data_IF_317637372408
#
_entry.id   IF_317637372408
#
_cell.length_a   1.000
_cell.length_b   1.000
_cell.length_c   1.000
_cell.angle_alpha   90.00
_cell.angle_beta   90.00
_cell.angle_gamma   90.00
#
_symmetry.space_group_name_H-M   'P 1'
#
loop_
_entity.id
_entity.type
_entity.pdbx_description
1 polymer ?
#
# COMPACT_ATOMS: atom_id res chain seq x y z
N UNK A 1 11.97 34.59 3.67
CA UNK A 1 10.72 35.50 3.08
C UNK A 1 9.32 34.56 3.65
N UNK A 2 8.80 34.79 4.44
CA UNK A 2 7.50 34.06 5.20
C UNK A 2 6.16 33.91 4.32
N UNK A 3 5.64 33.05 4.43
CA UNK A 3 4.29 33.39 3.92
C UNK A 3 3.08 34.03 4.27
N UNK A 4 2.43 35.36 3.70
CA UNK A 4 1.88 35.99 3.66
C UNK A 4 0.95 35.50 4.68
N UNK A 5 0.50 36.16 5.86
CA UNK A 5 -0.08 35.54 7.28
C UNK A 5 -1.83 35.40 6.82
N UNK A 6 -2.21 35.87 5.78
CA UNK A 6 -3.46 36.09 5.48
C UNK A 6 -3.74 34.93 4.18
N UNK A 7 -3.14 33.97 4.03
CA UNK A 7 -2.84 33.00 3.50
C UNK A 7 -2.51 31.89 4.25
N UNK A 8 -2.08 31.80 5.32
CA UNK A 8 -1.86 30.97 6.17
C UNK A 8 -2.89 31.24 6.68
N UNK A 9 -3.48 32.08 7.25
CA UNK A 9 -5.01 31.76 8.00
C UNK A 9 -5.86 31.17 7.16
N UNK A 10 -6.03 31.44 5.65
CA UNK A 10 -7.24 31.00 5.00
C UNK A 10 -6.42 29.47 4.73
N UNK A 11 -5.60 28.89 4.70
CA UNK A 11 -5.24 27.70 4.21
C UNK A 11 -4.81 26.58 5.34
N UNK A 12 -4.42 26.96 6.64
CA UNK A 12 -4.27 26.33 7.68
C UNK A 12 -4.96 26.24 9.08
N UNK A 13 -6.04 27.25 9.12
CA UNK A 13 -7.23 27.15 10.21
C UNK A 13 -8.06 26.26 10.04
N UNK A 14 -7.55 24.74 10.18
CA UNK A 14 -8.31 23.73 10.23
C UNK A 14 -8.69 24.06 12.07
N UNK A 15 -10.44 23.59 11.92
CA UNK A 15 -10.56 24.18 13.57
C UNK A 15 -10.03 21.98 14.34
N UNK A 16 -9.61 21.65 13.54
CA UNK A 16 -9.68 20.24 13.90
C UNK A 16 -8.39 20.11 15.18
N UNK A 17 -7.13 20.40 15.06
CA UNK A 17 -6.77 20.72 15.78
C UNK A 17 -6.86 20.76 17.53
N UNK A 18 -8.44 21.89 17.80
CA UNK A 18 -9.30 21.89 19.26
C UNK A 18 -9.77 20.92 19.02
N UNK A 19 -9.81 19.84 18.48
CA UNK A 19 -11.62 19.08 19.19
C UNK A 19 -11.23 17.63 18.62
N UNK A 20 -10.30 16.85 19.67
CA UNK A 20 -9.76 15.23 19.55
C UNK A 20 -11.05 14.38 19.65
N UNK A 21 -12.06 15.03 19.37
CA UNK A 21 -13.67 14.34 19.89
C UNK A 21 -13.79 13.54 18.05
N UNK A 22 -13.71 14.56 17.14
CA UNK A 22 -13.95 14.04 15.87
C UNK A 22 -12.95 13.29 15.49
N UNK A 23 -11.93 13.10 15.71
CA UNK A 23 -10.99 12.06 14.84
C UNK A 23 -11.54 10.50 15.19
N UNK A 24 -11.59 11.06 16.63
CA UNK A 24 -12.18 9.38 17.04
C UNK A 24 -13.79 8.93 17.32
N UNK A 25 -14.69 10.18 17.16
CA UNK A 25 -15.83 9.89 16.51
C UNK A 25 -15.53 9.07 14.97
N UNK A 26 -14.91 9.39 14.27
CA UNK A 26 -15.17 9.18 12.87
C UNK A 26 -14.42 8.21 12.34
N UNK A 27 -13.45 7.44 13.79
CA UNK A 27 -12.43 6.11 13.79
C UNK A 27 -14.06 4.97 14.25
N UNK A 28 -14.28 5.61 15.05
CA UNK A 28 -15.31 4.30 15.88
C UNK A 28 -16.27 4.83 14.98
N UNK A 29 -17.10 5.19 13.85
CA UNK A 29 -18.06 4.73 12.75
C UNK A 29 -17.01 4.40 11.66
N UNK A 30 -16.25 3.85 11.34
CA UNK A 30 -15.52 3.92 10.39
C UNK A 30 -15.08 2.23 10.53
N UNK A 31 -15.15 1.49 12.03
CA UNK A 31 -14.74 0.37 12.69
C UNK A 31 -15.85 -0.14 12.58
N UNK A 32 -16.85 0.26 13.13
CA UNK A 32 -18.80 -0.37 13.15
C UNK A 32 -18.91 -0.38 11.59
N UNK A 33 -19.02 0.40 10.99
CA UNK A 33 -19.26 -0.03 9.71
C UNK A 33 -18.94 -0.89 8.84
N UNK A 34 -17.11 -1.16 9.20
CA UNK A 34 -16.48 -1.97 8.87
C UNK A 34 -16.74 -3.80 9.39
N UNK A 35 -17.26 -3.40 10.26
CA UNK A 35 -17.80 -4.36 11.38
C UNK A 35 -19.33 -5.11 10.71
N UNK A 36 -19.96 -4.31 10.41
CA UNK A 36 -21.05 -4.32 9.94
C UNK A 36 -20.96 -5.39 8.50
N UNK A 37 -19.81 -4.44 7.38
CA UNK A 37 -19.76 -5.82 6.09
C UNK A 37 -19.00 -6.91 6.03
N UNK A 38 -17.72 -7.24 7.43
CA UNK A 38 -17.26 -8.15 7.42
C UNK A 38 -18.44 -9.30 8.30
N UNK A 39 -19.67 -9.02 9.02
CA UNK A 39 -20.51 -9.90 9.27
C UNK A 39 -22.19 -10.37 8.46
N UNK A 40 -22.35 -9.04 7.60
CA UNK A 40 -23.33 -9.16 6.54
C UNK A 40 -22.64 -9.39 5.61
N UNK A 41 -21.53 -9.59 4.92
CA UNK A 41 -21.09 -9.81 3.86
C UNK A 41 -20.48 -8.71 2.94
N UNK A 42 -19.46 -9.12 2.15
CA UNK A 42 -18.84 -8.41 1.08
C UNK A 42 -19.60 -7.95 -0.26
N UNK A 43 -21.27 -8.50 -0.60
CA UNK A 43 -21.94 -8.12 -1.41
C UNK A 43 -22.20 -6.32 -1.38
N UNK A 44 -22.03 -5.96 -0.03
CA UNK A 44 -22.89 -4.58 -0.10
C UNK A 44 -21.96 -3.60 0.02
N UNK A 45 -20.56 -3.98 0.26
CA UNK A 45 -19.12 -2.92 -0.37
C UNK A 45 -18.91 -3.20 -1.86
N UNK A 46 -18.99 -4.44 -2.17
CA UNK A 46 -19.15 -4.38 -3.73
C UNK A 46 -20.33 -3.70 -4.95
N UNK A 47 -21.30 -3.63 -4.10
CA UNK A 47 -22.79 -2.96 -4.85
C UNK A 47 -22.41 -1.48 -4.23
N UNK A 48 -21.22 -0.70 -3.39
CA UNK A 48 -21.39 0.32 -3.83
C UNK A 48 -20.10 0.99 -4.60
N UNK A 49 -18.90 0.18 -4.54
CA UNK A 49 -18.28 0.73 -4.63
C UNK A 49 -18.01 0.59 -6.46
N UNK A 50 -19.18 -0.58 -6.94
CA UNK A 50 -19.43 -0.64 -8.53
C UNK A 50 -20.08 0.95 -8.99
N UNK A 51 -20.54 1.86 -7.69
CA UNK A 51 -21.18 2.81 -8.18
C UNK A 51 -20.37 3.92 -7.92
N UNK A 52 -19.87 4.10 -6.42
CA UNK A 52 -18.66 4.96 -6.36
C UNK A 52 -17.31 4.78 -7.17
N UNK A 53 -16.66 4.19 -7.38
CA UNK A 53 -14.86 4.24 -7.98
C UNK A 53 -15.70 5.02 -9.03
N UNK A 54 -16.67 4.64 -10.01
CA UNK A 54 -16.99 5.25 -11.59
C UNK A 54 -17.13 6.72 -11.29
N UNK A 55 -17.96 7.16 -10.39
CA UNK A 55 -18.07 8.66 -10.22
C UNK A 55 -16.90 8.86 -9.75
N UNK A 56 -16.03 8.64 -8.54
CA UNK A 56 -15.12 9.47 -8.38
C UNK A 56 -13.98 9.67 -9.35
N UNK A 57 -13.75 8.41 -10.54
CA UNK A 57 -13.40 8.42 -12.14
C UNK A 57 -13.93 9.53 -12.46
N UNK A 58 -14.65 9.45 -12.77
CA UNK A 58 -15.81 10.91 -13.55
C UNK A 58 -15.35 12.52 -13.09
N UNK A 59 -15.19 12.40 -11.63
CA UNK A 59 -14.51 13.73 -11.13
C UNK A 59 -13.34 13.62 -11.46
N UNK A 60 -12.53 12.96 -11.24
CA UNK A 60 -10.83 13.02 -11.19
C UNK A 60 -10.69 13.56 -12.75
N UNK A 61 -11.42 13.06 -14.08
CA UNK A 61 -11.27 13.50 -15.71
C UNK A 61 -12.37 14.87 -15.62
N UNK A 62 -13.00 15.08 -15.16
CA UNK A 62 -13.48 16.45 -15.13
C UNK A 62 -12.47 17.38 -14.20
N UNK A 63 -12.66 17.12 -12.99
CA UNK A 63 -11.23 18.28 -12.55
C UNK A 63 -9.79 18.20 -13.41
N UNK A 64 -9.10 17.29 -13.91
CA UNK A 64 -8.52 17.32 -14.62
C UNK A 64 -8.52 17.87 -15.88
N UNK A 65 -9.41 18.36 -16.86
CA UNK A 65 -10.06 18.84 -17.46
C UNK A 65 -9.97 20.19 -17.63
N UNK A 66 -10.54 20.46 -16.48
CA UNK A 66 -10.85 22.12 -15.91
C UNK A 66 -9.94 22.72 -15.53
N UNK A 67 -8.68 21.71 -14.40
CA UNK A 67 -7.70 22.26 -14.04
C UNK A 67 -6.82 22.53 -15.45
N UNK A 68 -6.29 22.22 -16.54
CA UNK A 68 -5.45 22.57 -17.40
C UNK A 68 -6.34 23.95 -18.26
N UNK A 69 -7.63 23.86 -17.78
CA UNK A 69 -8.01 25.68 -18.60
C UNK A 69 -7.85 26.67 -17.49
N UNK A 70 -7.39 26.69 -16.32
CA UNK A 70 -7.00 27.80 -15.30
C UNK A 70 -5.68 28.40 -16.16
N UNK A 71 -5.69 29.46 -16.10
CA UNK A 71 -4.51 30.79 -15.59
C UNK A 71 -3.46 30.34 -15.41
N UNK A 72 -1.93 30.11 -15.91
CA UNK A 72 -0.96 29.99 -15.50
C UNK A 72 -0.80 27.78 -14.99
N UNK A 73 -2.14 27.07 -15.42
CA UNK A 73 -1.85 26.09 -15.28
C UNK A 73 -0.55 25.51 -15.87
N UNK A 74 -0.18 26.04 -17.24
CA UNK A 74 0.99 25.37 -18.22
C UNK A 74 2.53 25.39 -16.81
N UNK A 75 2.39 26.22 -15.94
CA UNK A 75 3.34 26.63 -15.37
C UNK A 75 3.70 25.39 -14.31
N UNK A 76 2.41 24.77 -13.38
CA UNK A 76 2.52 24.14 -12.73
C UNK A 76 2.79 22.85 -13.28
N UNK A 77 2.71 22.27 -14.53
CA UNK A 77 2.80 21.47 -15.74
C UNK A 77 4.19 21.43 -15.85
N UNK A 78 4.59 21.90 -16.40
CA UNK A 78 6.02 22.66 -16.86
C UNK A 78 7.23 22.49 -15.61
N UNK A 79 6.39 22.40 -14.18
CA UNK A 79 7.40 22.55 -13.27
C UNK A 79 7.07 20.98 -13.15
N UNK A 80 6.30 20.33 -12.90
CA UNK A 80 6.30 18.40 -12.15
C UNK A 80 6.77 17.85 -13.54
N UNK A 81 6.88 18.26 -14.64
CA UNK A 81 8.16 17.78 -15.65
C UNK A 81 9.47 17.98 -16.15
N UNK A 82 9.53 19.14 -15.39
CA UNK A 82 10.94 19.53 -15.94
C UNK A 82 12.37 18.83 -14.73
N UNK A 83 12.90 18.20 -15.24
CA UNK A 83 13.82 17.20 -14.08
C UNK A 83 14.68 18.06 -13.98
N UNK A 84 15.54 18.08 -12.07
CA UNK A 84 16.06 19.21 -11.73
C UNK A 84 17.27 18.05 -11.47
N UNK A 85 18.19 17.85 -12.89
CA UNK A 85 19.19 17.29 -12.69
C UNK A 85 20.75 16.98 -11.23
N UNK A 86 20.47 18.11 -10.56
CA UNK A 86 20.91 18.27 -9.70
C UNK A 86 20.57 17.30 -8.48
N UNK A 87 19.47 17.08 -8.39
CA UNK A 87 19.05 16.28 -7.43
C UNK A 87 19.77 14.93 -7.48
N UNK A 88 19.71 14.32 -8.45
CA UNK A 88 20.52 12.88 -8.46
C UNK A 88 21.93 12.70 -8.06
N UNK A 89 22.69 14.00 -7.39
CA UNK A 89 23.71 13.77 -7.28
C UNK A 89 23.13 13.45 -4.97
N UNK A 90 21.99 14.12 -4.87
CA UNK A 90 21.42 14.05 -3.52
C UNK A 90 21.42 12.60 -3.15
N UNK A 91 22.17 12.05 -2.46
CA UNK A 91 21.70 10.45 -2.30
C UNK A 91 20.19 10.40 -1.29
N UNK A 92 19.93 11.16 -0.33
CA UNK A 92 18.82 11.22 -0.26
C UNK A 92 17.79 11.15 -1.14
N UNK A 93 17.59 11.32 -2.03
CA UNK A 93 16.71 11.47 -3.16
C UNK A 93 16.62 9.95 -3.78
N UNK A 94 17.80 9.02 -3.91
CA UNK A 94 17.76 7.53 -4.03
C UNK A 94 17.40 6.60 -2.73
N UNK A 95 17.72 7.08 -1.81
CA UNK A 95 16.96 6.07 -0.54
C UNK A 95 15.36 6.37 -0.77
N UNK A 96 15.01 7.87 -0.65
CA UNK A 96 13.16 8.11 -0.96
C UNK A 96 12.62 7.29 -2.12
N UNK A 97 13.51 7.05 -2.97
CA UNK A 97 13.25 6.60 -4.35
C UNK A 97 12.93 4.70 -4.26
N UNK A 98 14.27 4.47 -3.46
CA UNK A 98 13.74 3.36 -3.31
C UNK A 98 13.11 2.08 -2.41
N UNK A 99 13.16 3.29 -1.37
CA UNK A 99 11.93 2.86 -0.43
C UNK A 99 10.58 2.97 -0.68
N UNK A 100 10.20 3.82 -1.64
CA UNK A 100 8.85 4.11 -2.34
C UNK A 100 8.89 2.95 -3.14
N UNK A 101 9.70 2.95 -4.00
CA UNK A 101 9.31 1.64 -5.27
C UNK A 101 9.41 0.48 -4.06
N UNK A 102 9.74 0.12 -3.15
CA UNK A 102 9.44 -1.48 -2.26
C UNK A 102 8.49 -1.12 -1.46
N UNK A 103 8.00 -0.19 -1.56
CA UNK A 103 6.71 0.20 -0.62
C UNK A 103 5.77 -0.59 -1.68
N UNK A 104 5.77 0.71 -2.82
CA UNK A 104 4.18 0.34 -4.13
C UNK A 104 4.24 -0.95 -4.64
N UNK A 105 5.53 -1.74 -5.03
CA UNK A 105 5.58 -2.65 -5.31
C UNK A 105 4.94 -3.98 -4.39
N UNK A 106 4.73 -3.50 -2.91
CA UNK A 106 3.84 -4.28 -2.17
C UNK A 106 5.17 -5.32 -1.64
N UNK A 107 6.48 -5.18 -2.04
CA UNK A 107 7.52 -6.72 -1.74
C UNK A 107 7.56 -6.84 -0.53
N UNK A 108 7.53 -6.00 0.60
CA UNK A 108 7.61 -6.19 2.09
C UNK A 108 6.53 -6.43 2.89
N UNK A 109 5.24 -6.67 2.24
CA UNK A 109 4.04 -6.87 2.53
C UNK A 109 3.25 -8.29 2.04
N UNK A 110 3.92 -9.51 1.97
CA UNK A 110 3.28 -10.52 1.30
C UNK A 110 2.40 -10.22 0.06
N UNK A 111 1.74 -9.74 -0.28
CA UNK A 111 0.55 -8.94 -1.14
C UNK A 111 0.66 -10.34 -1.87
N UNK A 112 1.53 -10.16 -3.33
CA UNK A 112 1.57 -10.84 -4.38
C UNK A 112 2.07 -12.19 -3.79
N UNK A 113 2.69 -12.66 -2.90
CA UNK A 113 2.84 -13.90 -2.73
C UNK A 113 1.77 -14.92 -1.62
N UNK A 114 1.10 -14.00 -1.24
CA UNK A 114 -0.11 -14.18 -0.93
C UNK A 114 -1.55 -14.37 -2.00
N UNK A 115 -1.30 -14.01 -2.86
CA UNK A 115 -2.04 -14.11 -4.50
C UNK A 115 -1.60 -15.96 -5.13
N UNK A 116 -0.18 -15.62 -4.86
CA UNK A 116 0.03 -16.85 -5.53
C UNK A 116 0.36 -18.30 -5.16
N UNK A 117 -0.51 -17.91 -3.59
CA UNK A 117 -1.30 -19.17 -3.07
C UNK A 117 -2.39 -19.32 -3.18
N UNK A 118 -3.01 -18.74 -3.85
CA UNK A 118 -4.52 -19.04 -4.72
C UNK A 118 -4.56 -19.24 -6.26
N UNK A 119 -3.96 -19.09 -7.07
CA UNK A 119 -3.59 -19.33 -8.51
C UNK A 119 -2.77 -20.75 -8.08
N UNK A 120 -3.53 -21.74 -9.17
CA UNK A 120 -3.43 -21.79 -10.61
C UNK A 120 -2.48 -22.05 -11.32
N UNK A 121 -1.52 -23.62 -11.61
CA UNK A 121 -0.96 -23.84 -11.97
C UNK A 121 -0.55 -23.34 -13.38
N UNK A 122 -1.68 -23.21 -14.07
CA UNK A 122 -2.13 -22.64 -15.27
C UNK A 122 -1.52 -21.31 -15.19
N UNK A 123 -1.76 -20.23 -14.92
CA UNK A 123 -1.62 -19.23 -14.35
C UNK A 123 0.03 -18.43 -14.16
N UNK A 124 0.41 -17.69 -15.39
CA UNK A 124 1.82 -17.08 -15.62
C UNK A 124 2.03 -16.33 -14.91
N UNK A 125 2.38 -17.00 -13.84
CA UNK A 125 2.85 -16.33 -12.51
C UNK A 125 4.26 -15.60 -12.74
N UNK A 126 5.19 -16.25 -13.22
CA UNK A 126 6.57 -15.19 -14.19
C UNK A 126 5.92 -13.70 -14.59
N UNK A 127 5.43 -14.06 -15.46
CA UNK A 127 5.05 -12.90 -16.86
C UNK A 127 4.60 -12.04 -16.11
N UNK A 128 3.71 -12.38 -15.13
CA UNK A 128 2.94 -11.22 -14.38
C UNK A 128 3.85 -10.61 -13.14
N UNK A 129 5.06 -11.35 -12.59
CA UNK A 129 5.80 -10.91 -11.69
C UNK A 129 6.27 -9.93 -12.17
N UNK A 130 7.11 -10.18 -13.66
CA UNK A 130 7.44 -8.85 -14.72
C UNK A 130 6.59 -7.62 -14.81
N UNK A 131 5.81 -7.80 -15.84
CA UNK A 131 5.02 -7.14 -16.04
C UNK A 131 4.10 -6.02 -15.10
N UNK A 132 3.88 -6.42 -13.85
CA UNK A 132 3.23 -5.65 -12.92
C UNK A 132 3.89 -4.56 -12.02
N UNK A 133 5.15 -4.94 -11.50
CA UNK A 133 6.16 -3.65 -10.99
C UNK A 133 6.38 -2.41 -12.47
N UNK A 134 6.45 -3.38 -13.56
CA UNK A 134 7.16 -2.83 -14.81
C UNK A 134 6.16 -1.73 -15.09
N UNK A 135 4.57 -1.92 -14.87
CA UNK A 135 3.89 -0.83 -15.55
C UNK A 135 3.15 -0.02 -14.65
N UNK A 136 3.68 -0.67 -13.25
CA UNK A 136 3.32 0.31 -12.33
C UNK A 136 4.21 1.39 -12.31
N UNK A 137 5.66 1.02 -12.71
CA UNK A 137 7.14 1.75 -12.79
C UNK A 137 6.84 2.47 -13.77
N UNK A 138 5.99 1.65 -15.09
CA UNK A 138 6.02 2.95 -16.04
C UNK A 138 5.28 4.03 -16.61
N UNK A 139 4.43 4.80 -15.31
CA UNK A 139 3.55 5.64 -15.48
C UNK A 139 4.43 6.56 -14.68
N UNK A 140 4.91 6.33 -13.78
CA UNK A 140 5.67 6.62 -12.61
C UNK A 140 7.45 7.35 -13.37
N UNK A 141 7.99 7.07 -14.68
CA UNK A 141 8.73 8.12 -14.76
C UNK A 141 9.01 9.13 -14.72
N UNK A 142 8.44 10.04 -14.65
CA UNK A 142 8.24 11.56 -15.56
C UNK A 142 9.22 12.29 -14.86
N UNK A 143 9.37 12.29 -13.30
CA UNK A 143 10.31 13.13 -12.12
C UNK A 143 10.71 12.35 -10.64
N UNK A 144 11.85 12.33 -10.25
CA UNK A 144 12.23 11.30 -8.80
C UNK A 144 12.05 12.52 -7.80
N UNK A 145 12.06 13.39 -7.74
CA UNK A 145 12.25 14.46 -6.18
C UNK A 145 10.89 14.86 -6.00
N UNK A 146 9.99 15.15 -6.37
CA UNK A 146 8.40 15.90 -5.66
C UNK A 146 7.40 14.58 -6.01
N UNK A 147 7.53 13.39 -7.00
CA UNK A 147 6.89 12.31 -6.89
C UNK A 147 7.00 11.25 -5.47
N UNK A 148 8.40 11.82 -4.87
CA UNK A 148 8.36 11.03 -3.57
C UNK A 148 7.07 11.11 -2.50
N UNK A 149 7.08 12.06 -2.39
CA UNK A 149 5.72 12.16 -1.03
C UNK A 149 4.66 12.40 -2.23
N UNK A 150 3.71 12.53 -3.47
CA UNK A 150 3.29 12.45 -4.13
C UNK A 150 2.67 11.15 -4.62
N UNK A 151 4.35 10.04 -4.64
CA UNK A 151 3.69 8.40 -5.23
C UNK A 151 3.67 8.00 -3.43
N UNK A 152 4.11 8.48 -2.70
CA UNK A 152 4.07 7.61 -1.22
C UNK A 152 2.23 7.61 -0.78
N UNK A 153 1.63 8.52 -1.63
CA UNK A 153 -0.26 9.08 -1.76
C UNK A 153 -0.40 7.77 -2.58
N UNK A 154 0.39 8.11 -3.71
CA UNK A 154 0.03 7.02 -4.87
C UNK A 154 0.07 5.27 -4.46
N UNK A 155 0.97 5.18 -3.78
CA UNK A 155 1.33 3.73 -3.35
C UNK A 155 0.17 3.49 -2.34
N UNK A 156 -0.09 4.31 -1.60
CA UNK A 156 -1.54 4.06 -0.63
C UNK A 156 -2.49 3.51 -1.64
N UNK A 157 -2.54 4.13 -2.53
CA UNK A 157 -4.00 4.38 -3.52
C UNK A 157 -4.07 2.70 -4.15
N UNK A 158 -3.16 2.04 -4.30
CA UNK A 158 -2.81 1.12 -5.41
C UNK A 158 -2.80 -0.53 -4.60
N UNK A 159 -3.67 -0.30 -3.20
CA UNK A 159 -3.65 -0.81 -2.39
C UNK A 159 -3.00 -2.29 -2.39
N UNK A 160 -1.58 -2.18 -3.39
CA UNK A 160 -0.88 -3.40 -3.40
C UNK A 160 0.25 -3.75 -2.43
N UNK A 161 0.80 -2.80 -1.41
CA UNK A 161 1.38 -2.55 -0.33
C UNK A 161 0.47 -2.98 0.91
N UNK A 162 -0.59 -2.75 0.85
CA UNK A 162 -1.53 -3.15 2.08
C UNK A 162 -2.27 -3.86 2.24
N UNK A 163 -2.24 -4.80 1.33
CA UNK A 163 -2.87 -6.21 1.11
C UNK A 163 -4.71 -6.40 0.86
N UNK A 164 -4.99 -4.96 0.59
CA UNK A 164 -6.00 -4.64 -0.23
C UNK A 164 -6.31 -5.64 -1.19
N UNK A 165 -5.35 -5.85 -2.25
CA UNK A 165 -5.93 -6.65 -3.44
C UNK A 165 -5.90 -8.02 -3.06
N UNK A 166 -5.30 -8.45 -1.99
CA UNK A 166 -5.43 -9.70 -1.02
C UNK A 166 -7.10 -10.11 -0.41
N UNK A 167 -7.45 -9.17 0.05
CA UNK A 167 -8.84 -9.43 0.15
C UNK A 167 -9.89 -9.76 -1.07
N UNK A 168 -9.55 -9.08 -2.28
CA UNK A 168 -10.71 -8.67 -3.11
C UNK A 168 -10.11 -10.60 -3.92
N UNK A 169 -8.34 -10.96 -3.72
CA UNK A 169 -8.25 -12.62 -4.15
C UNK A 169 -8.90 -13.63 -3.32
N UNK A 170 -9.48 -13.22 -2.60
CA UNK A 170 -10.07 -14.08 -1.29
C UNK A 170 -11.02 -14.40 -1.33
N UNK A 171 -12.36 -13.18 -2.42
CA UNK A 171 -13.80 -13.60 -2.82
C UNK A 171 -13.80 -13.77 -4.28
N UNK A 172 -12.61 -13.44 -5.55
CA UNK A 172 -12.60 -14.03 -6.75
C UNK A 172 -12.35 -15.51 -7.03
N UNK A 173 -13.56 -15.90 -7.52
CA UNK A 173 -13.29 -17.05 -8.40
C UNK A 173 -11.88 -17.51 -8.94
N UNK A 174 -11.51 -18.78 -8.91
CA UNK A 174 -10.24 -19.22 -9.80
C UNK A 174 -10.42 -18.85 -11.35
N UNK A 175 -11.35 -19.17 -11.58
CA UNK A 175 -11.78 -18.69 -13.19
C UNK A 175 -11.77 -16.89 -13.30
N UNK A 176 -11.96 -16.42 -12.12
CA UNK A 176 -11.81 -14.79 -12.33
C UNK A 176 -9.90 -14.52 -13.07
N UNK A 177 -10.03 -13.66 -14.01
CA UNK A 177 -8.66 -13.38 -14.38
C UNK A 177 -8.00 -12.25 -13.72
N UNK A 178 -7.76 -13.05 -12.40
CA UNK A 178 -7.24 -12.01 -11.22
C UNK A 178 -5.59 -11.39 -11.77
N UNK A 179 -5.21 -12.15 -12.57
CA UNK A 179 -3.35 -11.99 -13.07
C UNK A 179 -4.04 -10.80 -14.10
N UNK A 180 -4.86 -10.61 -14.96
CA UNK A 180 -5.11 -9.53 -15.84
C UNK A 180 -5.36 -8.37 -14.68
N UNK A 181 -6.40 -8.60 -13.69
CA UNK A 181 -7.08 -7.54 -12.79
C UNK A 181 -5.57 -7.18 -12.19
N UNK A 182 -4.68 -7.72 -11.57
CA UNK A 182 -3.50 -7.52 -11.16
C UNK A 182 -2.32 -6.98 -12.02
N UNK A 183 -2.72 -6.74 -13.15
CA UNK A 183 -1.70 -6.03 -14.18
C UNK A 183 -2.70 -5.02 -14.46
N UNK A 184 -3.80 -4.41 -14.54
CA UNK A 184 -4.76 -3.25 -15.11
C UNK A 184 -5.25 -2.80 -14.04
N UNK A 185 -5.13 -3.08 -12.81
CA UNK A 185 -5.03 -2.42 -11.33
C UNK A 185 -4.38 -1.05 -11.20
N UNK A 186 -3.09 -1.57 -11.11
CA UNK A 186 -1.99 -0.63 -10.95
C UNK A 186 -1.76 0.34 -12.09
N UNK A 187 -1.70 0.23 -13.77
CA UNK A 187 -1.80 0.98 -14.66
C UNK A 187 -2.57 2.05 -14.29
N UNK A 188 -4.04 1.50 -13.81
CA UNK A 188 -5.69 2.31 -13.87
C UNK A 188 -5.02 3.91 -13.06
N UNK A 189 -4.48 2.98 -11.72
CA UNK A 189 -4.01 3.80 -10.41
C UNK A 189 -3.24 4.80 -10.54
N UNK A 190 -1.73 4.19 -11.12
CA UNK A 190 -1.05 5.31 -11.63
C UNK A 190 -0.97 6.77 -12.63
N UNK A 191 -2.51 6.22 -13.60
CA UNK A 191 -2.71 7.06 -14.57
C UNK A 191 -4.16 8.17 -13.66
N UNK A 192 -4.67 7.50 -12.43
CA UNK A 192 -5.48 8.24 -11.74
C UNK A 192 -4.60 9.60 -11.11
N UNK A 193 -3.86 8.80 -10.71
CA UNK A 193 -2.87 9.45 -9.79
C UNK A 193 -1.69 10.61 -10.53
N UNK A 194 -1.25 10.16 -11.96
CA UNK A 194 -0.97 11.24 -12.68
C UNK A 194 -1.84 12.45 -13.16
N UNK A 195 -3.19 11.91 -13.43
CA UNK A 195 -3.98 13.00 -13.42
C UNK A 195 -4.61 13.69 -12.11
N UNK A 196 -4.68 13.29 -11.11
CA UNK A 196 -4.79 14.10 -9.89
C UNK A 196 -3.59 15.19 -9.50
N UNK A 197 -2.26 14.15 -9.67
CA UNK A 197 -0.98 15.61 -9.41
C UNK A 197 -1.29 16.58 -10.42
N UNK A 198 -1.35 16.14 -12.00
CA UNK A 198 -1.47 17.18 -12.63
C UNK A 198 -2.84 18.71 -12.68
N UNK A 199 -3.67 17.65 -11.96
CA UNK A 199 -4.78 18.85 -11.53
C UNK A 199 -4.58 19.73 -10.31
N UNK A 200 -3.67 19.03 -9.30
CA UNK A 200 -2.93 19.37 -8.16
C UNK A 200 -2.18 20.64 -8.50
N UNK A 201 -1.12 20.32 -9.14
CA UNK A 201 0.27 20.74 -9.76
C UNK A 201 -0.51 22.74 -10.34
N UNK A 202 -1.25 21.97 -11.24
CA UNK A 202 -2.12 23.30 -12.59
C UNK A 202 -3.30 24.10 -11.39
N UNK A 203 -3.25 23.43 -9.94
CA UNK A 203 -4.43 24.33 -9.44
C UNK A 203 -3.36 25.31 -8.38
N UNK A 204 -2.47 24.72 -7.82
CA UNK A 204 -2.38 25.40 -6.87
C UNK A 204 -1.15 26.52 -7.57
N UNK A 205 -0.53 26.11 -8.48
CA UNK A 205 0.10 27.27 -9.46
C UNK A 205 -0.35 28.44 -9.83
N UNK A 206 -1.59 27.91 -10.41
CA UNK A 206 -2.87 29.03 -10.93
C UNK A 206 -3.20 30.08 -9.88
N UNK A 207 -3.62 28.82 -8.64
CA UNK A 207 -4.15 30.21 -7.26
C UNK A 207 -3.61 30.92 -6.72
N UNK A 208 -2.10 30.43 -6.43
CA UNK A 208 -0.93 31.45 -5.67
C UNK A 208 -0.68 31.97 -6.87
N UNK A 209 -0.19 31.96 -7.99
CA UNK A 209 0.22 32.99 -9.14
C UNK A 209 -0.65 33.81 -9.49
N UNK A 210 -2.16 33.40 -9.17
CA UNK A 210 -2.86 34.69 -9.44
C UNK A 210 -3.12 35.82 -8.27
N UNK A 211 -3.05 35.21 -6.85
CA UNK A 211 -2.90 36.07 -5.58
C UNK A 211 -1.60 36.55 -5.30
N UNK A 212 -0.70 36.20 -5.55
CA UNK A 212 0.58 36.76 -5.69
C UNK A 212 1.89 36.16 -6.99
N UNK A 213 1.51 37.45 -7.83
CA UNK A 213 2.49 37.41 -9.11
C UNK A 213 3.99 37.55 -9.14
N UNK A 214 4.45 37.48 -7.85
CA UNK A 214 6.15 37.60 -7.61
C UNK A 214 6.25 36.20 -6.71
N UNK A 215 5.23 35.60 -6.57
CA UNK A 215 5.31 34.26 -5.79
C UNK A 215 6.54 33.71 -6.59
N UNK A 216 7.62 32.83 -5.87
CA UNK A 216 8.34 31.91 -6.53
C UNK A 216 8.03 30.67 -6.96
N UNK A 217 8.71 29.64 -7.81
CA UNK A 217 7.89 28.63 -7.66
C UNK A 217 8.94 27.70 -6.83
N UNK A 218 10.10 27.86 -5.88
CA UNK A 218 10.31 27.49 -4.87
C UNK A 218 9.65 27.75 -3.58
N UNK A 219 8.87 29.17 -3.55
CA UNK A 219 8.28 29.03 -2.67
C UNK A 219 6.74 28.27 -2.66
N UNK A 220 5.89 28.04 -3.82
CA UNK A 220 4.46 27.37 -4.05
C UNK A 220 5.58 26.40 -3.63
N UNK A 221 6.61 25.35 -3.94
CA UNK A 221 6.55 24.14 -3.71
C UNK A 221 6.75 24.12 -2.15
N UNK A 222 7.48 25.12 -1.60
CA UNK A 222 7.78 24.86 -0.10
C UNK A 222 6.21 24.86 0.73
N UNK A 223 5.22 25.44 0.04
CA UNK A 223 3.70 25.59 0.53
C UNK A 223 3.27 24.25 0.46
N UNK A 224 3.29 23.68 -0.84
CA UNK A 224 2.63 22.97 -1.00
C UNK A 224 3.08 21.26 0.04
N UNK A 225 4.70 21.89 -0.03
CA UNK A 225 5.32 20.57 1.06
C UNK A 225 5.09 20.95 2.74
N UNK A 226 4.84 22.03 3.25
CA UNK A 226 4.14 22.42 4.46
C UNK A 226 2.85 22.00 4.44
N UNK A 227 2.10 21.90 3.25
CA UNK A 227 0.74 21.50 3.43
C UNK A 227 -0.13 20.37 4.07
N UNK A 228 -0.02 20.80 6.04
CA UNK A 228 -0.13 19.62 6.65
C UNK A 228 1.01 18.31 6.97
N UNK A 229 0.94 17.79 8.06
CA UNK A 229 1.87 16.54 8.34
C UNK A 229 1.14 15.36 7.38
N UNK A 230 2.59 14.43 6.45
CA UNK A 230 2.39 14.05 5.74
C UNK A 230 1.90 14.45 4.65
N UNK A 231 2.08 14.91 4.12
CA UNK A 231 1.62 15.36 2.39
C UNK A 231 -0.53 15.40 2.21
N UNK A 232 -0.50 15.94 3.53
CA UNK A 232 -2.21 15.57 4.05
C UNK A 232 -2.92 17.20 3.25
N UNK A 233 -2.47 18.28 3.05
CA UNK A 233 -2.78 19.19 2.53
C UNK A 233 -3.25 19.36 0.94
N UNK A 234 -2.51 18.23 0.09
CA UNK A 234 -2.76 18.65 -1.24
C UNK A 234 -4.30 17.81 -1.24
N UNK A 235 -4.97 17.05 -0.68
CA UNK A 235 -6.26 16.38 -1.05
C UNK A 235 -7.01 17.33 -0.08
N UNK A 236 -6.60 17.56 1.23
CA UNK A 236 -7.67 18.38 2.09
C UNK A 236 -7.73 19.73 2.18
N UNK A 237 -6.70 20.46 1.64
CA UNK A 237 -6.99 21.61 1.61
C UNK A 237 -6.87 21.95 -0.09
N UNK A 238 -6.35 21.52 -1.01
CA UNK A 238 -5.98 22.43 -2.35
C UNK A 238 -7.15 21.75 -2.97
N UNK A 239 -7.69 20.74 -3.16
CA UNK A 239 -9.19 19.88 -4.07
C UNK A 239 -10.51 20.94 -3.51
N UNK A 240 -10.50 21.09 -2.11
CA UNK A 240 -11.51 22.16 -1.50
C UNK A 240 -11.32 23.73 -2.05
N UNK A 241 -10.28 24.14 -2.20
CA UNK A 241 -9.59 25.42 -2.90
C UNK A 241 -10.11 25.08 -4.48
N UNK A 242 -9.87 24.59 -5.20
CA UNK A 242 -10.46 23.95 -6.72
C UNK A 242 -11.53 24.31 -6.69
N UNK A 243 -12.40 23.66 -6.07
CA UNK A 243 -13.94 23.40 -6.30
C UNK A 243 -14.57 24.37 -5.92
N UNK A 244 -14.00 25.40 -5.56
CA UNK A 244 -14.33 26.93 -4.07
C UNK A 244 -15.18 27.74 -5.78
N UNK A 245 -13.72 27.23 -6.90
CA UNK A 245 -13.97 28.30 -8.15
C UNK A 245 -14.89 27.80 -8.58
N UNK A 246 -15.80 26.89 -8.83
CA UNK A 246 -17.19 26.64 -9.41
C UNK A 246 -18.25 26.47 -9.08
N UNK A 247 -18.13 28.00 -8.42
CA UNK A 247 -19.60 27.91 -7.45
C UNK A 247 -20.17 26.93 -6.87
N UNK A 248 -21.40 26.97 -6.95
CA UNK A 248 -22.54 26.13 -6.42
C UNK A 248 -21.80 24.46 -6.84
N UNK A 249 -21.76 24.07 -7.90
CA UNK A 249 -21.58 22.93 -8.40
C UNK A 249 -20.44 22.22 -8.11
N UNK A 250 -19.33 23.15 -7.39
CA UNK A 250 -18.17 22.74 -6.66
C UNK A 250 -18.53 22.48 -5.89
N UNK A 251 -19.37 23.47 -4.80
CA UNK A 251 -19.71 22.52 -3.34
C UNK A 251 -20.47 21.04 -3.49
N UNK A 252 -21.28 20.72 -4.86
CA UNK A 252 -21.53 19.43 -4.84
C UNK A 252 -20.50 18.34 -5.24
N UNK A 253 -19.54 18.63 -6.03
CA UNK A 253 -18.10 17.88 -6.69
C UNK A 253 -17.58 17.62 -5.43
N UNK A 254 -17.14 18.61 -4.84
CA UNK A 254 -16.34 18.82 -3.13
C UNK A 254 -16.84 17.57 -2.30
N UNK A 255 -18.33 17.75 -2.20
CA UNK A 255 -18.76 16.37 -1.34
C UNK A 255 -18.88 15.05 -1.83
N UNK A 256 -19.20 15.43 -3.30
CA UNK A 256 -19.15 13.85 -3.88
C UNK A 256 -17.74 13.08 -3.85
N UNK A 257 -16.65 13.93 -4.01
CA UNK A 257 -15.81 14.00 -3.80
C UNK A 257 -15.05 13.05 -2.27
N UNK A 258 -14.99 13.81 -1.54
CA UNK A 258 -14.73 13.44 -0.16
C UNK A 258 -15.70 12.17 0.39
N UNK A 259 -17.33 12.14 -0.36
CA UNK A 259 -17.53 10.79 0.05
C UNK A 259 -17.22 9.60 -0.75
N UNK A 260 -16.94 9.57 -2.01
CA UNK A 260 -15.56 8.59 -2.64
C UNK A 260 -14.57 8.30 -1.80
N UNK A 261 -14.18 9.55 -1.05
CA UNK A 261 -12.64 8.90 -0.64
C UNK A 261 -13.11 8.57 0.51
N UNK A 262 -13.88 8.59 1.28
CA UNK A 262 -14.13 7.93 2.40
C UNK A 262 -14.16 6.28 2.33
N UNK A 263 -15.06 6.20 0.94
CA UNK A 263 -15.56 4.91 0.35
C UNK A 263 -14.21 4.19 -0.04
N UNK A 264 -13.80 4.50 -0.34
CA UNK A 264 -11.80 4.30 -1.26
C UNK A 264 -11.21 4.41 0.62
N UNK A 265 -11.47 4.55 1.48
CA UNK A 265 -11.03 4.43 2.81
C UNK A 265 -11.48 3.14 3.78
N UNK A 266 -12.18 2.78 3.30
CA UNK A 266 -13.26 2.04 4.14
C UNK A 266 -13.12 0.62 3.39
N UNK A 267 -12.75 0.62 1.89
CA UNK A 267 -12.79 -0.80 1.25
C UNK A 267 -11.16 -1.12 1.71
N UNK A 268 -10.01 -0.04 1.83
CA UNK A 268 -8.65 -0.20 2.32
C UNK A 268 -8.77 -0.72 3.78
N UNK A 269 -9.75 -0.12 4.76
CA UNK A 269 -9.57 -0.86 6.03
C UNK A 269 -10.16 -2.17 5.89
N UNK A 270 -11.36 -2.44 5.79
CA UNK A 270 -12.11 -3.84 5.38
C UNK A 270 -10.86 -4.98 4.93
N UNK A 271 -10.12 -4.49 3.98
CA UNK A 271 -9.29 -5.64 3.31
C UNK A 271 -8.08 -5.78 4.37
N UNK A 272 -7.37 -4.51 4.99
CA UNK A 272 -5.94 -4.82 6.06
C UNK A 272 -6.70 -5.39 7.06
N UNK A 273 -7.83 -5.37 7.81
CA UNK A 273 -8.60 -6.15 9.00
C UNK A 273 -8.68 -7.76 8.28
N UNK A 274 -9.04 -7.96 7.17
CA UNK A 274 -9.45 -9.33 7.05
C UNK A 274 -7.93 -9.93 6.95
N UNK A 275 -6.76 -9.52 6.81
CA UNK A 275 -6.20 -10.06 6.87
C UNK A 275 -5.25 -10.62 8.04
N UNK A 276 -5.63 -9.46 9.35
CA UNK A 276 -5.73 -10.48 10.80
C UNK A 276 -6.47 -11.64 10.90
N UNK A 277 -8.23 -11.35 10.43
CA UNK A 277 -8.60 -12.08 10.35
C UNK A 277 -8.65 -13.73 9.77
N UNK A 278 -7.68 -13.84 8.61
CA UNK A 278 -6.94 -14.85 8.18
C UNK A 278 -5.93 -15.52 8.80
N UNK A 279 -5.06 -14.73 9.91
CA UNK A 279 -3.85 -14.71 10.42
C UNK A 279 -4.21 -15.91 11.58
N UNK A 280 -5.45 -15.05 12.12
CA UNK A 280 -6.11 -15.94 13.29
C UNK A 280 -7.21 -17.34 12.91
N UNK A 281 -7.44 -17.00 11.66
CA UNK A 281 -7.91 -18.34 10.96
C UNK A 281 -7.32 -19.51 10.98
N UNK A 282 -5.89 -19.45 10.73
CA UNK A 282 -4.70 -20.15 10.04
C UNK A 282 -4.38 -20.62 11.71
N UNK A 283 -4.40 -20.17 13.00
CA UNK A 283 -4.17 -20.52 14.30
C UNK A 283 -5.41 -21.13 14.82
N UNK A 284 -6.62 -21.73 14.27
CA UNK A 284 -7.62 -22.12 14.39
C UNK A 284 -8.69 -21.21 15.37
N UNK A 285 -8.35 -20.00 15.08
CA UNK A 285 -9.56 -19.20 15.96
C UNK A 285 -10.75 -19.21 15.02
N UNK A 286 -12.13 -19.41 15.45
CA UNK A 286 -13.62 -19.31 15.09
C UNK A 286 -13.72 -17.97 14.39
N UNK A 287 -14.19 -18.11 13.43
CA UNK A 287 -14.02 -16.69 12.52
C UNK A 287 -14.78 -15.70 13.31
N UNK A 288 -15.91 -15.60 13.64
CA UNK A 288 -16.65 -14.62 14.91
C UNK A 288 -15.88 -14.03 15.89
N UNK A 289 -14.89 -14.89 16.08
CA UNK A 289 -13.92 -14.28 17.32
C UNK A 289 -12.69 -13.68 16.58
N UNK A 290 -12.46 -14.18 15.59
CA UNK A 290 -11.45 -13.61 14.75
C UNK A 290 -11.79 -12.20 14.13
N UNK A 291 -13.04 -12.02 13.67
CA UNK A 291 -13.59 -10.69 13.14
C UNK A 291 -13.54 -10.09 14.37
N UNK A 292 -14.15 -9.68 14.88
CA UNK A 292 -14.51 -9.54 16.54
C UNK A 292 -12.93 -8.94 17.35
N UNK A 293 -12.21 -9.70 17.06
CA UNK A 293 -10.65 -9.44 18.33
C UNK A 293 -10.04 -8.69 17.17
N UNK A 294 -10.31 -8.57 15.92
CA UNK A 294 -9.50 -7.78 14.97
C UNK A 294 -10.14 -6.07 14.82
N UNK A 295 -10.91 -6.28 15.03
CA UNK A 295 -12.17 -5.04 14.87
C UNK A 295 -11.55 -4.25 15.80
N UNK A 296 -11.47 -4.80 17.38
CA UNK A 296 -10.97 -4.25 18.69
C UNK A 296 -9.80 -4.07 19.01
N UNK A 297 -8.95 -4.68 18.50
CA UNK A 297 -7.21 -4.72 17.87
C UNK A 297 -7.40 -3.68 17.09
N UNK A 298 -7.95 -3.30 16.50
CA UNK A 298 -7.36 -1.99 15.30
C UNK A 298 -8.12 -1.11 15.89
N UNK A 299 -9.01 -0.91 16.56
CA UNK A 299 -10.06 0.57 17.31
C UNK A 299 -8.76 0.52 18.03
N UNK A 300 -8.43 -0.28 19.56
CA UNK A 300 -7.71 0.00 20.48
C UNK A 300 -6.09 0.91 19.67
N UNK A 301 -5.41 -0.37 18.91
CA UNK A 301 -4.27 0.30 18.03
C UNK A 301 -4.51 1.72 17.67
N UNK A 302 -5.47 1.67 17.37
CA UNK A 302 -5.59 3.32 16.01
C UNK A 302 -6.16 4.04 16.90
N UNK A 303 -6.66 3.97 18.30
CA UNK A 303 -6.73 5.50 18.91
C UNK A 303 -5.58 6.40 19.49
N UNK A 304 -4.70 6.29 19.99
CA UNK A 304 -3.61 6.98 19.94
C UNK A 304 -3.10 7.79 18.71
N UNK A 305 -3.53 7.52 17.77
CA UNK A 305 -3.42 8.00 16.15
C UNK A 305 -4.57 8.82 16.04
N UNK A 306 -5.16 8.62 16.40
CA UNK A 306 -6.75 9.31 16.35
C UNK A 306 -6.98 10.35 17.33
N UNK A 307 -6.28 10.36 18.62
CA UNK A 307 -6.12 11.74 19.73
C UNK A 307 -4.86 12.29 18.63
N UNK A 308 -4.13 12.06 18.64
CA UNK A 308 -2.43 13.01 18.12
C UNK A 308 -1.88 12.68 16.85
N UNK A 309 -1.74 13.37 15.87
CA UNK A 309 -1.45 13.71 14.75
C UNK A 309 0.00 12.87 14.58
N UNK A 310 0.94 13.58 15.32
CA UNK A 310 2.41 12.84 15.52
C UNK A 310 2.51 11.58 15.85
N UNK A 311 1.39 11.23 16.80
CA UNK A 311 1.51 9.42 17.01
C UNK A 311 1.50 8.63 15.29
N UNK A 312 0.29 9.46 14.39
CA UNK A 312 0.03 8.68 13.53
C UNK A 312 1.10 9.37 12.20
N UNK A 313 1.83 9.82 12.46
CA UNK A 313 3.14 10.57 11.76
C UNK A 313 4.41 9.53 12.00
N UNK A 314 4.48 8.99 13.31
CA UNK A 314 5.31 7.99 14.01
C UNK A 314 5.04 6.42 13.00
N UNK A 315 3.86 6.49 13.64
CA UNK A 315 3.39 4.88 12.97
C UNK A 315 3.66 5.23 11.90
N UNK A 316 3.03 5.66 10.79
CA UNK A 316 2.96 5.83 9.07
C UNK A 316 4.83 5.84 8.67
N UNK A 317 5.72 6.29 9.49
CA UNK A 317 6.85 6.16 9.53
C UNK A 317 7.49 5.25 9.58
N UNK A 318 7.10 4.64 10.54
CA UNK A 318 8.13 3.40 11.05
C UNK A 318 7.80 2.22 10.76
N UNK A 319 6.02 1.67 10.05
CA UNK A 319 6.13 0.78 9.45
C UNK A 319 5.91 1.18 8.16
N UNK A 320 6.30 1.93 7.82
CA UNK A 320 6.93 2.19 6.19
C UNK A 320 8.14 1.48 5.81
N UNK A 321 8.92 1.84 7.05
CA UNK A 321 10.73 1.76 7.03
C UNK A 321 10.72 -0.15 6.92
N UNK A 322 9.66 -0.24 8.12
CA UNK A 322 9.77 -1.82 8.15
C UNK A 322 9.39 -2.29 7.41
N UNK A 323 8.98 -2.43 6.09
CA UNK A 323 9.02 -3.09 4.75
C UNK A 323 9.80 -3.19 4.16
N UNK A 324 10.82 -2.32 4.06
CA UNK A 324 12.24 -3.23 3.62
C UNK A 324 12.56 -4.21 4.52
N UNK A 325 12.44 -4.13 5.95
CA UNK A 325 13.17 -5.30 6.89
C UNK A 325 12.23 -6.30 6.36
N UNK A 326 10.83 -6.55 6.47
CA UNK A 326 9.79 -7.65 5.84
C UNK A 326 10.64 -8.54 4.53
N UNK A 327 10.64 -7.29 3.63
CA UNK A 327 11.52 -7.90 2.45
C UNK A 327 12.61 -8.52 2.71
N UNK A 328 13.63 -8.00 3.21
CA UNK A 328 14.72 -8.89 3.46
C UNK A 328 13.96 -10.33 4.61
N UNK A 329 13.24 -10.47 4.84
CA UNK A 329 13.45 -11.90 5.93
C UNK A 329 12.47 -12.40 4.50
N UNK A 330 11.83 -12.18 3.88
CA UNK A 330 11.45 -13.37 3.06
C UNK A 330 12.48 -13.52 1.57
N UNK A 331 13.15 -12.48 1.57
CA UNK A 331 14.81 -13.14 0.73
C UNK A 331 15.20 -14.16 1.78
N UNK A 332 15.36 -14.28 3.41
CA UNK A 332 16.20 -15.10 3.64
C UNK A 332 15.49 -16.39 3.94
N UNK A 333 14.21 -16.73 3.68
CA UNK A 333 13.28 -17.30 3.41
C UNK A 333 13.70 -18.43 2.17
N UNK A 334 14.12 -17.42 0.72
CA UNK A 334 14.61 -18.30 -0.04
C UNK A 334 15.59 -18.97 0.14
N UNK A 335 16.71 -18.27 0.53
CA UNK A 335 18.09 -18.79 1.42
C UNK A 335 18.11 -20.04 1.57
N UNK A 336 17.42 -19.74 2.79
CA UNK A 336 17.10 -21.34 4.07
C UNK A 336 16.44 -22.29 2.90
N UNK A 337 15.58 -21.86 2.29
CA UNK A 337 14.94 -23.25 1.21
C UNK A 337 15.84 -23.84 0.23
N UNK A 338 17.17 -23.50 0.02
CA UNK A 338 17.71 -23.49 -1.17
C UNK A 338 17.74 -22.52 -2.31
N UNK A 339 18.09 -21.52 -2.93
CA UNK A 339 17.99 -20.50 -3.75
C UNK A 339 17.39 -21.33 -5.19
N UNK A 340 18.41 -22.44 -4.88
CA UNK A 340 18.58 -23.18 -6.83
C UNK A 340 17.36 -24.09 -6.68
N UNK A 341 17.22 -24.48 -5.92
CA UNK A 341 15.86 -25.52 -6.02
C UNK A 341 14.83 -24.69 -5.58
N UNK A 342 14.09 -23.31 -4.80
CA UNK A 342 13.27 -22.40 -5.19
C UNK A 342 13.03 -22.34 -6.35
N UNK A 343 13.64 -21.75 -7.05
CA UNK A 343 13.93 -21.80 -8.68
C UNK A 343 13.89 -22.94 -9.52
N UNK A 344 14.15 -23.73 -9.30
CA UNK A 344 13.50 -24.96 -10.41
C UNK A 344 12.25 -25.30 -9.77
N UNK A 345 11.55 -25.66 -8.59
CA UNK A 345 10.86 -26.31 -8.70
C UNK A 345 9.68 -25.47 -8.18
N UNK A 346 9.82 -24.28 -7.41
CA UNK A 346 8.80 -23.13 -7.25
C UNK A 346 8.11 -22.61 -8.11
N UNK A 347 8.95 -22.27 -8.74
CA UNK A 347 9.14 -21.00 -10.12
C UNK A 347 8.87 -21.60 -11.27
N UNK A 348 9.91 -22.50 -11.80
CA UNK A 348 9.80 -23.19 -13.05
C UNK A 348 9.25 -24.29 -13.15
N UNK A 349 9.16 -25.06 -12.05
CA UNK A 349 8.29 -26.34 -12.11
C UNK A 349 7.04 -26.38 -11.89
N UNK A 350 6.89 -25.32 -11.16
CA UNK A 350 5.15 -25.50 -10.98
C UNK A 350 4.32 -24.65 -11.85
N UNK A 351 4.24 -23.95 -12.88
CA UNK A 351 3.49 -23.39 -14.00
C UNK A 351 3.53 -24.50 -14.94
N UNK A 352 2.53 -24.04 -15.77
CA UNK A 352 2.46 -25.97 -17.09
C UNK A 352 2.41 -24.67 -18.28
N UNK A 353 2.25 -23.30 -17.96
CA UNK A 353 2.50 -22.45 -19.62
C UNK A 353 3.30 -21.06 -19.57
N UNK A 354 4.27 -20.54 -18.69
CA UNK A 354 4.76 -19.77 -17.86
C UNK A 354 6.22 -19.85 -18.42
N UNK A 355 6.88 -18.60 -18.38
CA UNK A 355 8.12 -18.21 -18.50
C UNK A 355 8.83 -18.78 -17.85
N UNK A 356 10.16 -18.91 -18.51
CA UNK A 356 11.42 -19.91 -17.12
C UNK A 356 12.15 -18.56 -17.15
N UNK A 357 12.66 -18.83 -15.53
CA UNK A 357 13.41 -17.69 -14.90
C UNK A 357 14.66 -18.05 -14.73
N UNK A 358 15.83 -17.09 -15.32
CA UNK A 358 17.21 -17.48 -15.48
C UNK A 358 17.96 -17.59 -14.30
N UNK A 359 18.93 -18.52 -14.07
CA UNK A 359 19.77 -18.27 -12.80
C UNK A 359 20.42 -17.24 -12.48
N UNK A 360 20.39 -16.63 -13.45
CA UNK A 360 20.76 -15.26 -12.76
C UNK A 360 20.00 -14.39 -11.94
N UNK A 361 18.61 -14.58 -11.91
CA UNK A 361 17.45 -14.58 -10.85
C UNK A 361 18.02 -14.83 -9.04
N UNK A 362 18.83 -16.37 -8.85
CA UNK A 362 19.44 -16.35 -7.65
C UNK A 362 20.69 -15.51 -7.28
N UNK A 363 21.00 -15.15 -7.97
CA UNK A 363 22.31 -13.85 -7.67
C UNK A 363 21.11 -12.57 -7.48
N UNK A 364 20.15 -12.14 -7.87
CA UNK A 364 19.54 -11.34 -7.96
C UNK A 364 18.94 -11.18 -6.20
N UNK A 365 17.98 -12.26 -6.14
CA UNK A 365 16.97 -12.36 -4.68
C UNK A 365 18.18 -12.98 -3.71
N UNK A 366 19.51 -13.24 -3.62
CA UNK A 366 20.11 -13.92 -2.73
C UNK A 366 21.50 -12.58 -2.51
N UNK A 367 22.04 -11.54 -3.53
CA UNK A 367 23.26 -10.91 -3.49
C UNK A 367 22.06 -9.79 -3.10
N UNK A 368 22.07 -9.12 -4.86
CA UNK A 368 21.43 -8.06 -4.82
C UNK A 368 20.28 -7.14 -4.01
N UNK A 369 19.38 -7.90 -3.99
CA UNK A 369 18.08 -7.52 -3.18
C UNK A 369 18.58 -7.39 -1.72
N UNK A 370 19.02 -8.30 -1.06
CA UNK A 370 19.30 -8.27 0.32
C UNK A 370 20.50 -7.01 0.70
N UNK A 371 21.94 -6.89 -0.21
CA UNK A 371 22.41 -5.88 -0.23
C UNK A 371 21.88 -4.65 -0.18
N UNK A 372 20.94 -4.24 -1.26
CA UNK A 372 19.86 -2.84 -1.02
C UNK A 372 19.03 -3.15 -0.28
N UNK A 373 18.72 -3.70 0.78
CA UNK A 373 17.76 -3.97 1.72
C UNK A 373 18.56 -2.93 2.81
N UNK A 374 19.81 -3.91 3.21
CA UNK A 374 20.37 -3.14 4.16
C UNK A 374 21.08 -2.35 4.06
N UNK A 375 21.81 -1.47 2.08
CA UNK A 375 22.36 -0.53 2.13
C UNK A 375 21.33 0.22 2.62
N UNK A 376 19.81 0.56 1.84
CA UNK A 376 18.78 1.57 2.48
C UNK A 376 18.90 1.43 3.98
N UNK A 377 18.50 0.37 5.17
CA UNK A 377 18.49 0.83 5.90
C UNK A 377 19.73 1.19 6.54
N UNK A 378 20.88 0.91 6.61
CA UNK A 378 22.18 1.30 7.34
C UNK A 378 21.91 3.22 6.50
N UNK A 379 21.87 3.37 5.49
CA UNK A 379 21.75 4.23 5.12
C UNK A 379 21.32 5.66 5.73
N UNK A 380 19.46 4.82 6.26
CA UNK A 380 18.65 5.45 6.72
C UNK A 380 19.00 5.99 8.19
N UNK A 381 19.41 5.09 8.81
CA UNK A 381 20.22 4.97 10.39
C UNK A 381 21.19 6.01 10.05
N UNK A 382 22.26 6.21 9.54
CA UNK A 382 23.32 6.72 8.82
C UNK A 382 22.68 8.92 8.99
N UNK A 383 21.78 8.93 7.94
CA UNK A 383 21.61 10.08 7.79
C UNK A 383 20.71 10.72 8.91
N UNK A 384 20.05 9.95 9.24
CA UNK A 384 19.48 10.22 10.37
C UNK A 384 20.15 10.44 11.93
N UNK A 385 21.51 9.73 12.04
CA UNK A 385 21.89 10.22 13.19
C UNK A 385 23.02 11.28 12.63
N UNK A 386 23.22 11.71 11.53
CA UNK A 386 24.23 12.60 11.00
C UNK A 386 23.37 14.00 11.31
N UNK A 387 22.24 14.31 11.04
CA UNK A 387 21.36 15.52 10.61
C UNK A 387 21.15 15.41 12.07
N UNK A 388 20.80 14.70 13.07
CA UNK A 388 19.89 14.87 14.63
C UNK A 388 21.23 14.59 15.48
N UNK A 389 21.78 15.91 16.24
CA UNK A 389 22.66 15.93 17.44
C UNK A 389 22.32 15.22 18.03
N UNK A 390 21.46 14.88 18.64
CA UNK A 390 20.44 13.84 19.55
C UNK A 390 19.65 13.05 19.09
N UNK A 391 19.98 12.07 18.10
CA UNK A 391 19.03 11.16 17.29
C UNK A 391 19.37 10.17 18.74
N UNK A 392 19.84 9.81 19.72
CA UNK A 392 19.45 8.30 21.10
C UNK A 392 18.15 9.03 21.31
N UNK A 393 17.99 10.33 21.91
CA UNK A 393 16.53 10.75 22.39
C UNK A 393 15.10 10.37 22.02
N UNK A 394 14.45 9.29 22.82
CA UNK A 394 13.41 8.83 22.27
C UNK A 394 12.52 9.87 21.90
N UNK A 395 11.89 10.36 21.60
CA UNK A 395 11.30 10.88 20.79
C UNK A 395 10.16 10.65 20.04
N UNK A 396 8.89 11.00 19.57
CA UNK A 396 7.93 10.48 18.34
C UNK A 396 8.23 10.14 17.41
N UNK A 397 9.58 10.80 16.80
CA UNK A 397 9.79 10.95 15.02
C UNK A 397 11.06 10.85 15.12
N UNK A 398 12.07 9.54 16.11
CA UNK A 398 12.90 9.04 16.48
C UNK A 398 13.43 7.90 15.49
N UNK A 399 14.74 7.93 15.29
CA UNK A 399 15.26 7.00 14.75
C UNK A 399 14.89 5.57 15.98
N UNK A 400 15.52 6.05 17.25
CA UNK A 400 15.57 5.50 18.55
C UNK A 400 14.34 4.70 18.64
N UNK A 401 12.91 5.78 18.90
CA UNK A 401 11.98 5.09 19.09
C UNK A 401 11.48 4.38 17.72
N UNK A 402 11.39 4.33 16.42
CA UNK A 402 11.40 3.16 15.31
C UNK A 402 12.23 2.12 15.62
N UNK A 403 13.20 2.08 15.91
CA UNK A 403 14.13 0.56 15.91
C UNK A 403 13.79 -0.02 17.37
N UNK A 404 13.42 0.31 18.22
CA UNK A 404 12.63 0.06 19.51
C UNK A 404 11.59 -0.51 19.54
N UNK A 405 10.27 0.36 18.90
CA UNK A 405 9.06 -0.31 18.29
C UNK A 405 9.09 -1.67 17.22
N UNK A 406 10.28 -1.71 16.22
CA UNK A 406 10.48 -3.17 15.80
C UNK A 406 10.77 -4.07 16.98
N UNK A 407 11.91 -3.60 17.64
CA UNK A 407 12.56 -4.84 18.29
C UNK A 407 11.47 -5.11 19.39
N UNK A 408 10.27 -4.54 19.67
CA UNK A 408 9.37 -4.73 20.91
C UNK A 408 8.08 -5.83 19.66
N UNK A 409 7.76 -4.78 18.81
CA UNK A 409 6.92 -6.09 17.87
C UNK A 409 7.53 -7.58 17.52
N UNK A 410 8.80 -7.15 17.13
CA UNK A 410 9.63 -8.13 16.41
C UNK A 410 9.67 -9.49 17.78
N UNK A 411 10.10 -8.98 18.84
CA UNK A 411 9.90 -9.97 20.12
C UNK A 411 8.34 -10.55 20.37
N UNK A 412 7.55 -9.65 20.10
CA UNK A 412 6.31 -10.25 20.21
C UNK A 412 5.98 -11.29 19.49
N UNK A 413 6.28 -11.22 18.23
CA UNK A 413 5.44 -11.97 17.04
C UNK A 413 6.40 -13.21 16.83
N UNK A 414 7.58 -13.29 17.60
CA UNK A 414 8.42 -14.12 18.34
C UNK A 414 7.95 -15.27 19.11
N UNK A 415 7.63 -14.52 20.38
CA UNK A 415 6.87 -15.27 21.32
C UNK A 415 5.60 -15.86 21.11
N UNK A 416 4.88 -15.17 20.37
CA UNK A 416 3.12 -15.73 19.95
C UNK A 416 4.15 -16.63 18.80
N UNK A 417 4.31 -16.79 18.03
CA UNK A 417 4.91 -17.96 17.21
C UNK A 417 5.65 -19.16 18.02
N UNK A 418 6.40 -18.98 18.71
CA UNK A 418 6.77 -19.92 19.61
C UNK A 418 5.60 -20.28 20.51
N UNK A 419 4.69 -19.40 21.09
CA UNK A 419 3.42 -20.20 22.10
C UNK A 419 2.90 -21.22 20.99
N UNK A 420 2.49 -20.83 19.78
CA UNK A 420 1.63 -21.42 18.74
C UNK A 420 2.16 -22.63 18.38
N UNK A 421 3.77 -22.56 18.37
CA UNK A 421 4.03 -24.08 17.99
C UNK A 421 4.56 -24.96 19.09
N UNK A 422 4.14 -24.58 20.25
CA UNK A 422 4.03 -25.42 21.07
C UNK A 422 2.96 -26.23 21.31
N UNK A 423 1.96 -25.26 21.69
CA UNK A 423 0.29 -25.76 22.06
C UNK A 423 -0.31 -26.23 21.54
N UNK A 424 -0.10 -25.38 19.58
CA UNK A 424 -0.71 -26.22 18.44
C UNK A 424 0.43 -27.23 17.72
N UNK A 425 0.83 -28.04 17.79
CA UNK A 425 1.95 -28.75 17.29
C UNK A 425 1.49 -29.15 15.71
N UNK A 426 0.25 -30.01 16.50
CA UNK A 426 -0.96 -30.92 15.59
C UNK A 426 -1.11 -30.03 14.39
N UNK A 427 -1.29 -28.81 14.44
CA UNK A 427 -1.87 -28.15 13.21
C UNK A 427 -0.82 -28.17 12.40
N UNK A 428 -0.05 -28.15 12.37
CA UNK A 428 1.35 -28.21 11.44
C UNK A 428 1.68 -29.42 10.88
N UNK A 429 1.56 -30.57 12.00
CA UNK A 429 1.73 -31.99 11.45
C UNK A 429 0.54 -31.80 10.21
N UNK A 430 -1.06 -31.97 10.57
CA UNK A 430 -1.83 -32.00 9.43
C UNK A 430 -1.57 -30.75 8.11
N UNK A 431 -1.33 -29.60 8.20
CA UNK A 431 -0.95 -29.09 6.76
C UNK A 431 0.26 -29.38 6.06
N UNK A 432 0.83 -30.07 5.95
CA UNK A 432 2.03 -31.27 5.34
C UNK A 432 1.61 -32.22 4.34
N UNK A 433 -0.25 -32.89 5.13
CA UNK A 433 -0.74 -33.67 4.29
C UNK A 433 -1.62 -32.86 2.86
N UNK A 434 -2.12 -31.62 3.58
CA UNK A 434 -2.51 -31.01 2.62
C UNK A 434 -2.19 -29.72 1.64
N UNK A 435 -0.74 -29.90 1.32
CA UNK A 435 0.08 -28.67 0.44
C UNK A 435 0.84 -29.32 -0.35
N UNK A 436 1.44 -28.49 -1.21
CA UNK A 436 2.47 -28.98 -1.80
C UNK A 436 3.97 -29.04 -0.58
N UNK A 437 4.27 -30.61 -0.98
CA UNK A 437 5.81 -30.56 0.18
C UNK A 437 6.62 -30.12 -1.38
N UNK A 438 7.09 -28.79 -0.80
CA UNK A 438 8.32 -28.62 -1.82
C UNK A 438 9.54 -29.43 -1.69
N UNK A 439 9.92 -30.24 -0.83
CA UNK A 439 10.96 -31.34 -0.08
C UNK A 439 10.76 -32.38 -0.76
N UNK A 440 9.46 -32.95 -1.22
CA UNK A 440 8.87 -34.06 -1.73
C UNK A 440 8.00 -33.80 -3.20
N UNK A 441 8.64 -33.19 -4.02
CA UNK A 441 7.64 -32.70 -5.03
C UNK A 441 6.85 -34.14 -5.71
N UNK A 442 7.18 -35.07 -5.95
CA UNK A 442 6.29 -36.18 -5.99
C UNK A 442 5.18 -36.63 -5.51
N UNK A 443 5.10 -35.92 -3.99
CA UNK A 443 3.83 -36.06 -3.10
C UNK A 443 2.71 -34.87 -4.15
N UNK A 444 2.68 -34.45 -5.38
CA UNK A 444 1.93 -33.86 -6.08
C UNK A 444 1.14 -34.97 -6.82
N UNK A 445 0.43 -35.81 -5.92
CA UNK A 445 -0.07 -37.32 -6.84
C UNK A 445 -0.47 -36.41 -7.90
N UNK A 446 -0.63 -36.90 -9.16
CA UNK A 446 -1.19 -36.82 -10.54
C UNK A 446 -2.66 -37.42 -10.11
N UNK A 447 -2.84 -38.45 -9.24
CA UNK A 447 -3.94 -38.81 -9.12
C UNK A 447 -5.13 -38.08 -8.19
N UNK A 448 -6.06 -38.35 -9.27
CA UNK A 448 -7.36 -37.58 -8.71
C UNK A 448 -7.86 -37.82 -7.07
N UNK A 449 -8.17 -36.69 -6.79
CA UNK A 449 -8.74 -36.88 -5.39
C UNK A 449 -10.38 -37.31 -5.51
N UNK A 450 -10.95 -38.00 -4.95
CA UNK A 450 -12.31 -38.59 -4.68
C UNK A 450 -12.54 -37.63 -3.36
N UNK A 451 -13.63 -36.63 -3.65
CA UNK A 451 -14.25 -36.55 -2.63
C UNK A 451 -15.86 -35.99 -2.66
N UNK A 452 -16.30 -37.06 -1.47
CA UNK A 452 -18.41 -37.25 -2.13
C UNK A 452 -18.33 -38.28 -2.76
N UNK A 453 -17.38 -39.25 -3.62
CA UNK A 453 -17.78 -40.46 -4.23
C UNK A 453 -17.48 -39.75 -6.06
N UNK A 454 -17.22 -37.97 -5.97
CA UNK A 454 -16.75 -38.15 -7.15
C UNK A 454 -15.10 -38.12 -7.87
N UNK A 455 -14.99 -38.52 -8.63
CA UNK A 455 -13.25 -38.80 -8.95
C UNK A 455 -12.80 -37.26 -9.87
N UNK A 456 -11.71 -36.21 -9.01
CA UNK A 456 -11.63 -35.13 -9.50
C UNK A 456 -10.35 -34.84 -10.02
N UNK A 457 -9.88 -35.07 -11.63
CA UNK A 457 -8.28 -35.19 -12.32
C UNK A 457 -7.89 -34.04 -11.31
N UNK A 458 -6.84 -34.22 -11.14
CA UNK A 458 -5.60 -33.05 -10.87
C UNK A 458 -5.61 -31.95 -11.70
N UNK A 459 -5.70 -32.10 -13.24
CA UNK A 459 -5.64 -31.31 -14.13
C UNK A 459 -7.01 -30.42 -14.42
N UNK A 460 -8.21 -31.05 -13.76
CA UNK A 460 -9.85 -30.64 -13.81
C UNK A 460 -10.01 -29.64 -12.93
N UNK A 461 -9.12 -29.56 -11.41
CA UNK A 461 -9.65 -29.18 -10.30
C UNK A 461 -9.85 -27.76 -10.54
N UNK A 462 -10.78 -26.80 -10.81
CA UNK A 462 -10.91 -25.18 -10.61
C UNK A 462 -10.82 -25.21 -9.34
N UNK A 463 -10.50 -26.06 -8.16
CA UNK A 463 -10.63 -26.03 -6.65
C UNK A 463 -9.42 -25.89 -5.72
N UNK A 464 -8.69 -24.86 -5.09
CA UNK A 464 -7.51 -24.80 -4.23
C UNK A 464 -7.27 -25.14 -3.51
N UNK A 465 -6.23 -25.64 -2.83
CA UNK A 465 -5.94 -26.90 -1.84
C UNK A 465 -6.66 -25.82 -0.56
N UNK A 466 -7.11 -24.72 -0.53
CA UNK A 466 -7.64 -24.10 0.34
C UNK A 466 -9.12 -23.97 0.33
N UNK A 467 -9.58 -24.68 -1.01
CA UNK A 467 -11.10 -24.46 -0.74
C UNK A 467 -11.61 -25.95 -0.19
N UNK A 468 -11.20 -26.39 0.38
CA UNK A 468 -11.85 -27.70 1.08
C UNK A 468 -11.83 -27.35 2.63
#
# INVERSE_FOLDING_TARGET
MGIPAHIYAKLFYLPTQKQPQWPVTCQIAAILLTGVFLFGGVKWIERANLVLVPILLIILIFTFGWSLTRPYSEVGIKFLFTPTWESFAQPGLWIAAASQNAFDTGAGLSVLFTYATYMGRSASITKYSLFIPIMNNLVSFAQPGLWIAAASQNAFDTGAGLSVLFTYATYMGRSASITKYSLFIPIMNNLVSLYASIAIFSTVFSTLIGEDGAITRSAILQIMQQSGPGSTGLTFTWIPVLFSNFGTLGRVLCALFFLCLIFAGLSSLLANIQVYILAAKEIGVPHRIAVTSSLLACFAVGLPSAIKLEILENQDNTWGYALIVSGLILTILVVAYNPLRFLRVVINGFGTSDWTVPVVWVAIITVVVPGICILLIVWWIYDYVRDTERWYDVTWTSATSTLIEWLVVLTAIVIINLVVVRVKRDLYVKTKRFGADPYDPETYTKESVVVGGNIWAVGDSNYSVRTL
#
